data_IF_879372667237
#
_entry.id   IF_879372667237
#
_cell.length_a   1.000
_cell.length_b   1.000
_cell.length_c   1.000
_cell.angle_alpha   90.00
_cell.angle_beta   90.00
_cell.angle_gamma   90.00
#
_symmetry.space_group_name_H-M   'P 1'
#
loop_
_entity.id
_entity.type
_entity.pdbx_description
1 polymer ?
#
# COMPACT_ATOMS: atom_id res chain seq x y z
N UNK A 1 -1.57 -8.09 -16.59
CA UNK A 1 -1.34 -6.70 -16.78
C UNK A 1 -1.20 -6.25 -15.28
N UNK A 2 0.10 -5.70 -15.33
CA UNK A 2 0.83 -4.51 -13.96
C UNK A 2 -0.43 -3.39 -14.56
N UNK A 3 -1.08 -2.43 -13.38
CA UNK A 3 -1.65 -1.42 -12.94
C UNK A 3 -0.65 -0.55 -12.81
N UNK A 4 0.36 -0.49 -11.92
CA UNK A 4 1.04 0.44 -11.26
C UNK A 4 2.04 -0.37 -10.19
N UNK A 5 3.48 0.38 -10.23
CA UNK A 5 4.61 0.34 -9.51
C UNK A 5 4.77 1.55 -8.85
N UNK A 6 5.71 1.32 -7.68
CA UNK A 6 6.35 1.95 -6.93
C UNK A 6 7.49 1.35 -6.09
N UNK A 7 8.42 2.49 -6.12
CA UNK A 7 10.11 2.02 -5.26
C UNK A 7 9.81 2.31 -3.44
N UNK A 8 10.13 1.84 -2.96
CA UNK A 8 10.29 2.39 -1.20
C UNK A 8 11.53 3.70 -1.27
N UNK A 9 11.22 4.38 -0.98
CA UNK A 9 12.10 6.24 -1.11
C UNK A 9 13.07 5.26 0.48
N UNK A 10 13.10 4.74 1.17
CA UNK A 10 13.86 4.34 2.47
C UNK A 10 14.17 3.12 2.30
N UNK A 11 13.55 2.06 1.41
CA UNK A 11 14.37 0.79 1.34
C UNK A 11 14.48 0.54 -0.17
N UNK A 12 15.34 1.07 -0.52
CA UNK A 12 16.00 1.05 -2.34
C UNK A 12 15.77 -0.26 -2.85
N UNK A 13 15.33 -1.59 -1.86
CA UNK A 13 15.70 -3.14 -2.47
C UNK A 13 13.57 -3.39 -2.59
N UNK A 14 12.91 -2.56 -2.29
CA UNK A 14 11.61 -3.37 -1.62
C UNK A 14 10.63 -2.28 -2.84
N UNK A 15 10.08 -2.99 -3.41
CA UNK A 15 9.17 -2.79 -4.78
C UNK A 15 7.90 -2.65 -4.58
N UNK A 16 6.84 -2.24 -4.53
CA UNK A 16 5.32 -2.69 -4.75
C UNK A 16 5.21 -2.45 -6.50
N UNK A 17 4.15 -3.44 -6.72
CA UNK A 17 3.06 -3.24 -7.81
C UNK A 17 1.71 -3.75 -7.44
N UNK A 18 1.04 -3.36 -8.34
CA UNK A 18 -0.06 -4.17 -8.87
C UNK A 18 -0.66 -4.53 -9.77
N UNK A 19 -1.81 -5.56 -9.77
CA UNK A 19 -2.36 -5.68 -10.88
C UNK A 19 -3.60 -6.16 -10.54
N UNK A 20 -4.84 -6.11 -11.57
CA UNK A 20 -6.27 -7.47 -11.16
C UNK A 20 -6.29 -8.55 -10.48
N UNK A 21 -5.18 -8.78 -10.01
CA UNK A 21 -4.90 -10.04 -8.49
C UNK A 21 -4.82 -9.08 -7.24
N UNK A 22 -4.74 -8.22 -7.22
CA UNK A 22 -4.13 -7.60 -5.89
C UNK A 22 -3.01 -6.49 -5.93
N UNK A 23 -2.06 -6.20 -4.56
CA UNK A 23 -1.02 -6.08 -4.17
C UNK A 23 -0.01 -6.91 -4.13
N UNK A 24 1.37 -7.00 -4.62
CA UNK A 24 2.36 -7.57 -4.10
C UNK A 24 3.87 -6.92 -3.90
N UNK A 25 4.78 -7.27 -2.84
CA UNK A 25 5.29 -6.52 -2.53
C UNK A 25 6.75 -7.44 -2.65
N UNK A 26 7.72 -6.97 -3.11
CA UNK A 26 9.63 -7.69 -3.63
C UNK A 26 10.02 -6.64 -2.46
N UNK A 27 10.93 -8.07 -1.23
CA UNK A 27 12.30 -7.12 -0.77
C UNK A 27 13.65 -7.14 -1.59
N UNK A 28 13.89 -7.89 -2.59
CA UNK A 28 14.92 -8.21 -3.59
C UNK A 28 14.84 -7.68 -4.92
N UNK A 29 14.50 -6.77 -4.87
CA UNK A 29 14.64 -5.93 -6.10
C UNK A 29 13.74 -6.06 -7.36
N UNK A 30 12.77 -7.37 -6.59
CA UNK A 30 11.87 -7.94 -8.09
C UNK A 30 11.88 -9.02 -8.49
N UNK A 31 13.39 -9.89 -7.58
CA UNK A 31 13.37 -11.53 -7.48
C UNK A 31 11.99 -12.17 -7.09
N UNK A 32 11.83 -11.83 -6.32
CA UNK A 32 10.54 -12.64 -5.56
C UNK A 32 9.22 -11.85 -5.07
N UNK A 33 8.34 -12.56 -5.00
CA UNK A 33 7.36 -11.67 -4.78
C UNK A 33 6.07 -11.83 -3.78
N UNK A 34 5.93 -11.42 -2.47
CA UNK A 34 4.62 -11.84 -1.86
C UNK A 34 3.49 -11.26 -2.01
N UNK A 35 2.04 -11.63 -2.06
CA UNK A 35 1.07 -11.35 -2.00
C UNK A 35 0.75 -10.28 -0.57
N UNK A 36 0.55 -9.23 -0.94
CA UNK A 36 -0.01 -8.58 -0.02
C UNK A 36 -1.47 -7.78 0.27
N UNK A 37 -1.96 -8.93 -0.14
CA UNK A 37 -3.48 -8.36 -0.85
C UNK A 37 -4.50 -8.84 0.44
N UNK A 38 -4.06 -9.31 1.82
CA UNK A 38 -4.81 -10.37 2.67
C UNK A 38 -5.72 -9.01 3.50
N UNK A 39 -6.73 -9.11 2.88
CA UNK A 39 -7.86 -8.05 3.96
C UNK A 39 -8.48 -7.34 2.87
N UNK A 40 -8.23 -6.72 2.08
CA UNK A 40 -8.78 -6.14 0.79
C UNK A 40 -9.80 -6.68 0.86
N UNK A 41 -11.29 -6.14 0.46
CA UNK A 41 -12.70 -6.38 -0.07
C UNK A 41 -12.30 -6.57 -1.90
N UNK A 42 -11.80 -5.52 -2.25
CA UNK A 42 -11.24 -5.53 -3.83
C UNK A 42 -9.90 -5.19 -4.27
N UNK A 43 -9.67 -6.85 -5.15
CA UNK A 43 -8.29 -6.80 -5.40
C UNK A 43 -8.12 -6.24 -6.68
N UNK A 44 -9.20 -5.49 -7.71
CA UNK A 44 -8.74 -4.65 -8.89
C UNK A 44 -8.24 -3.51 -8.66
N UNK A 45 -6.66 -3.08 -8.27
CA UNK A 45 -6.24 -2.03 -7.97
C UNK A 45 -5.88 -1.42 -8.76
N UNK A 46 -5.94 -0.09 -9.12
CA UNK A 46 -5.40 0.96 -10.34
C UNK A 46 -4.68 1.74 -10.10
N UNK A 47 -4.15 2.01 -8.81
CA UNK A 47 -3.10 3.34 -8.16
C UNK A 47 -2.49 2.73 -6.78
N UNK A 48 -1.22 3.02 -6.89
CA UNK A 48 -0.59 2.89 -5.64
C UNK A 48 0.24 4.50 -5.36
N UNK A 49 0.27 4.73 -4.06
CA UNK A 49 0.86 5.94 -3.70
C UNK A 49 1.66 5.83 -2.50
N UNK A 50 2.79 5.78 -2.45
CA UNK A 50 3.60 6.21 -1.10
C UNK A 50 3.13 7.67 -0.13
N UNK A 51 3.16 7.51 0.74
CA UNK A 51 3.24 8.72 1.67
C UNK A 51 4.80 9.17 1.74
N UNK A 52 4.58 10.92 1.60
CA UNK A 52 5.53 11.05 1.56
C UNK A 52 6.68 11.62 2.83
N UNK A 53 5.31 11.30 3.90
CA UNK A 53 5.80 11.77 5.77
C UNK A 53 6.08 10.69 5.80
N UNK A 54 5.66 8.95 5.81
CA UNK A 54 6.01 8.21 6.60
C UNK A 54 6.07 7.21 5.38
N UNK A 55 7.24 6.83 5.30
CA UNK A 55 7.61 5.28 4.04
C UNK A 55 6.80 3.98 4.43
N UNK A 56 6.57 4.05 5.88
CA UNK A 56 5.77 2.98 6.02
C UNK A 56 4.08 2.59 5.94
N UNK A 57 3.67 4.17 4.74
CA UNK A 57 2.10 4.11 4.56
C UNK A 57 1.72 3.84 3.01
N UNK A 58 1.12 3.10 2.43
CA UNK A 58 0.92 2.99 1.39
C UNK A 58 -0.80 2.73 0.77
N UNK A 59 -1.01 3.83 0.21
CA UNK A 59 -2.68 4.06 -0.48
C UNK A 59 -3.01 3.22 -1.35
N UNK A 60 -3.50 2.30 -1.69
CA UNK A 60 -4.18 1.76 -2.52
C UNK A 60 -5.58 2.09 -3.28
N UNK A 61 -5.57 2.03 -4.60
CA UNK A 61 -7.05 2.78 -5.05
C UNK A 61 -7.79 1.84 -6.27
N UNK A 62 -8.28 0.77 -5.52
CA UNK A 62 -9.14 0.07 -6.23
C UNK A 62 -10.19 0.43 -7.35
N UNK A 63 -10.53 -0.16 -8.33
CA UNK A 63 -11.28 -0.22 -9.46
C UNK A 63 -12.65 0.23 -8.71
N UNK A 64 -13.23 1.43 -8.48
CA UNK A 64 -14.98 1.80 -7.87
C UNK A 64 -14.40 3.13 -6.47
N UNK A 65 -15.68 3.35 -6.06
CA UNK A 65 -15.39 4.68 -5.00
C UNK A 65 -14.62 4.21 -4.05
N UNK A 66 -13.87 3.13 -3.97
CA UNK A 66 -13.50 3.01 -2.27
C UNK A 66 -11.92 3.02 -2.64
N UNK A 67 -11.22 3.94 -1.93
CA UNK A 67 -9.77 4.27 -1.81
C UNK A 67 -9.70 3.38 0.10
N UNK A 68 -8.41 2.42 -0.09
CA UNK A 68 -7.76 2.20 1.26
C UNK A 68 -6.48 2.20 1.68
N UNK A 69 -6.45 2.85 2.63
CA UNK A 69 -5.32 3.24 3.78
C UNK A 69 -4.63 1.72 4.10
N UNK A 70 -3.32 1.62 4.54
CA UNK A 70 -2.59 1.06 5.27
C UNK A 70 -0.68 1.44 5.27
N UNK A 71 -0.30 1.02 6.34
CA UNK A 71 0.63 0.79 6.59
C UNK A 71 1.50 -0.75 5.86
N UNK A 72 2.58 -0.80 5.32
CA UNK A 72 2.95 -1.64 4.62
C UNK A 72 4.16 -2.06 5.07
N UNK A 73 4.60 -1.31 6.14
CA UNK A 73 5.49 -1.84 7.18
C UNK A 73 5.05 -3.13 7.75
N UNK A 74 6.27 -3.99 8.45
CA UNK A 74 5.59 -5.01 9.24
C UNK A 74 5.44 -3.86 10.69
N UNK A 75 4.49 -4.26 10.90
CA UNK A 75 3.98 -3.34 12.50
C UNK A 75 4.99 -4.58 13.58
N UNK A 76 6.03 -4.42 14.25
CA UNK A 76 7.19 -4.91 14.40
C UNK A 76 7.07 -6.01 15.01
N UNK A 77 6.97 -6.70 13.36
CA UNK A 77 7.16 -8.28 12.50
C UNK A 77 6.29 -8.85 13.25
N UNK A 78 4.71 -7.92 12.81
CA UNK A 78 3.94 -8.63 12.78
C UNK A 78 2.84 -8.33 11.41
N UNK A 79 2.34 -9.42 10.42
CA UNK A 79 2.00 -8.58 9.15
C UNK A 79 0.38 -7.86 9.59
N UNK A 80 0.87 -6.35 9.35
CA UNK A 80 -0.44 -5.46 9.65
C UNK A 80 -1.76 -5.76 8.74
N UNK A 81 -2.84 -6.12 8.82
CA UNK A 81 -4.45 -5.78 8.51
C UNK A 81 -4.46 -4.74 7.39
N UNK A 82 -5.14 -4.74 6.26
CA UNK A 82 -5.86 -4.17 5.34
C UNK A 82 -6.91 -3.11 6.08
N UNK A 83 -6.87 -2.01 6.75
CA UNK A 83 -8.13 -1.03 6.94
C UNK A 83 -8.49 -0.85 6.05
N UNK A 84 -10.04 -0.98 6.19
CA UNK A 84 -10.95 0.02 5.23
C UNK A 84 -11.67 1.09 5.73
N UNK A 85 -10.79 2.53 5.36
CA UNK A 85 -11.01 3.78 6.05
C UNK A 85 -12.26 3.97 5.02
N UNK A 86 -13.12 4.01 4.68
CA UNK A 86 -13.87 5.04 3.72
C UNK A 86 -13.30 6.43 3.75
N UNK A 87 -13.39 7.16 2.35
CA UNK A 87 -12.42 7.74 2.40
C UNK A 87 -12.92 9.16 2.97
N UNK A 88 -11.33 10.07 3.27
CA UNK A 88 -11.29 11.48 3.75
C UNK A 88 -11.89 11.62 5.22
N UNK A 89 -12.25 10.84 6.03
CA UNK A 89 -11.75 10.87 7.36
C UNK A 89 -10.05 10.60 7.35
N UNK A 90 -9.16 11.46 6.89
CA UNK A 90 -8.50 12.69 7.21
C UNK A 90 -7.69 12.20 8.41
N UNK A 91 -6.21 12.02 8.30
CA UNK A 91 -4.86 12.62 8.88
C UNK A 91 -5.60 13.46 9.81
N UNK A 92 -6.47 13.89 11.45
CA UNK A 92 -6.58 15.05 11.95
C UNK A 92 -5.18 15.94 11.50
N UNK A 93 -5.05 16.45 11.01
CA UNK A 93 -3.92 17.37 10.86
C UNK A 93 -3.03 17.47 12.72
N UNK A 94 -2.23 16.44 12.87
CA UNK A 94 -1.37 16.75 14.27
C UNK A 94 -0.03 17.68 14.13
N UNK A 95 -0.59 19.20 14.07
CA UNK A 95 0.15 20.23 14.79
C UNK A 95 0.85 20.74 13.43
N UNK A 96 0.40 21.79 12.96
CA UNK A 96 0.92 23.14 12.88
C UNK A 96 0.28 24.10 13.74
N UNK A 97 0.94 23.78 15.36
CA UNK A 97 1.39 25.28 16.01
C UNK A 97 1.67 24.21 17.15
#
# INVERSE_FOLDING_TARGET
>A
MLSDLILDSTHPHVVYVTNRHGVFRSEDGGLTWEARSAGLTNINIRALAMSAVDSDVLYVGPMGRDCFVRSIGDCHGTPCRWLSRNPCEAYPESGMM
#
